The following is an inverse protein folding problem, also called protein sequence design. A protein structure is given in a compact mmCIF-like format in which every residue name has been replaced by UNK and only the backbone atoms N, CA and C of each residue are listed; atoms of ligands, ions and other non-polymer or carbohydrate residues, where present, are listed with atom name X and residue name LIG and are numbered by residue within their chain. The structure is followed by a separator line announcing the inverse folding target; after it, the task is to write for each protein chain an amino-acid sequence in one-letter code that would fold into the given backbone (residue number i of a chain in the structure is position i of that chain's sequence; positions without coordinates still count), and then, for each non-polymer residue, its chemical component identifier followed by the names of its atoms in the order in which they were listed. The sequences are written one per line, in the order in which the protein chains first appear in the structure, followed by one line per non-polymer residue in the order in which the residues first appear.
data_IF_464658231407
#
_entry.id   IF_464658231407
#
_cell.length_a   1.000
_cell.length_b   1.000
_cell.length_c   1.000
_cell.angle_alpha   90.00
_cell.angle_beta   90.00
_cell.angle_gamma   90.00
#
_symmetry.space_group_name_H-M   'P 1'
#
loop_
_entity.id
_entity.type
_entity.pdbx_description
1 polymer ?
#
# COMPACT_ATOMS: atom_id res chain seq x y z
N UNK A 1 4.64 12.27 5.78
CA UNK A 1 3.57 13.10 5.17
C UNK A 1 2.34 12.99 5.83
N UNK A 2 2.40 13.37 7.28
CA UNK A 2 1.49 13.42 7.98
C UNK A 2 0.19 15.00 7.60
N UNK A 3 0.71 16.31 7.38
CA UNK A 3 0.78 17.47 7.59
C UNK A 3 -0.49 17.29 6.31
N UNK A 4 -0.09 16.77 5.27
CA UNK A 4 -0.40 16.76 3.81
C UNK A 4 -1.44 16.11 3.67
N UNK A 5 -1.80 15.04 4.61
CA UNK A 5 -2.72 13.81 5.07
C UNK A 5 -4.01 14.87 5.46
N UNK A 6 -3.68 15.46 6.44
CA UNK A 6 -4.52 16.23 7.55
C UNK A 6 -5.01 17.92 6.95
N UNK A 7 -4.13 18.28 5.94
CA UNK A 7 -4.31 19.59 5.54
C UNK A 7 -5.64 19.26 4.68
N UNK A 8 -5.94 18.05 4.12
CA UNK A 8 -7.35 17.94 2.94
C UNK A 8 -8.68 17.94 3.67
N UNK A 9 -8.79 17.69 5.19
CA UNK A 9 -10.08 17.65 6.17
C UNK A 9 -10.66 18.74 6.48
N UNK A 10 -10.47 20.12 6.30
CA UNK A 10 -11.03 21.15 6.53
C UNK A 10 -10.97 21.99 5.18
N UNK A 11 -12.81 22.71 4.92
CA UNK A 11 -12.55 23.51 3.85
C UNK A 11 -13.33 24.45 3.91
N UNK A 12 -12.95 26.00 3.26
CA UNK A 12 -13.71 27.18 3.71
C UNK A 12 -14.57 26.67 4.12
N UNK A 13 -15.37 27.47 5.48
CA UNK A 13 -16.66 28.02 5.82
C UNK A 13 -16.99 26.37 6.55
N UNK A 14 -16.33 25.39 6.41
CA UNK A 14 -16.66 23.88 7.27
C UNK A 14 -15.26 23.57 8.05
N UNK A 15 -15.78 22.94 9.13
CA UNK A 15 -14.81 22.24 10.21
C UNK A 15 -14.63 20.92 9.91
N UNK A 16 -13.49 20.28 9.87
CA UNK A 16 -13.24 18.77 9.54
C UNK A 16 -12.44 18.14 10.59
N UNK A 17 -12.75 17.28 10.60
CA UNK A 17 -11.99 16.39 11.71
C UNK A 17 -10.80 15.09 11.09
N UNK A 18 -9.90 15.17 11.91
CA UNK A 18 -8.89 14.11 11.43
C UNK A 18 -8.68 13.31 12.59
N UNK A 19 -8.73 12.16 12.02
CA UNK A 19 -8.94 10.89 13.67
C UNK A 19 -7.78 9.78 13.25
N UNK A 20 -6.05 9.81 14.28
CA UNK A 20 -5.34 9.20 13.97
C UNK A 20 -5.67 7.58 14.31
N UNK A 21 -5.48 6.77 14.14
CA UNK A 21 -5.22 5.41 14.82
C UNK A 21 -3.53 5.42 15.19
N UNK A 22 -3.33 5.17 16.76
CA UNK A 22 -2.16 4.65 16.88
C UNK A 22 -1.91 3.60 17.98
N UNK A 23 -1.01 2.67 17.29
CA UNK A 23 -0.86 1.48 18.10
C UNK A 23 0.77 1.49 18.87
N UNK A 24 0.78 0.57 20.06
CA UNK A 24 1.99 0.42 20.45
C UNK A 24 3.44 0.54 19.68
N UNK A 25 3.36 0.44 18.00
CA UNK A 25 4.27 0.30 17.60
C UNK A 25 4.67 1.90 16.59
N UNK A 26 3.87 2.68 16.83
CA UNK A 26 3.79 4.13 15.99
C UNK A 26 4.03 4.71 17.13
N UNK A 27 4.21 4.30 18.38
CA UNK A 27 4.41 5.58 19.47
C UNK A 27 5.87 6.81 18.85
N UNK A 28 6.97 6.21 18.72
CA UNK A 28 8.00 7.28 18.20
C UNK A 28 7.53 7.50 17.04
N UNK A 29 7.19 7.36 15.97
CA UNK A 29 6.57 8.15 14.92
C UNK A 29 5.32 9.72 15.09
N UNK A 30 4.65 8.70 16.26
CA UNK A 30 3.41 10.18 16.66
C UNK A 30 4.14 10.37 17.29
N UNK A 31 5.08 11.03 18.74
CA UNK A 31 5.67 11.68 19.25
C UNK A 31 6.71 12.70 18.12
N UNK A 32 6.66 12.23 17.34
CA UNK A 32 7.75 12.94 16.39
C UNK A 32 6.81 14.08 15.61
N UNK A 33 5.59 13.46 14.96
CA UNK A 33 4.61 14.45 14.84
C UNK A 33 4.31 15.59 15.67
N UNK A 34 4.20 15.13 16.82
CA UNK A 34 3.80 16.08 18.41
C UNK A 34 4.24 17.36 18.35
N UNK A 35 5.66 16.68 18.05
CA UNK A 35 7.22 17.32 18.26
C UNK A 35 6.96 18.57 16.76
N UNK A 36 6.81 18.21 15.61
CA UNK A 36 7.07 18.72 14.53
C UNK A 36 5.68 20.00 14.52
N UNK A 37 4.52 19.31 15.11
CA UNK A 37 3.21 20.12 15.14
C UNK A 37 3.44 21.37 16.18
N UNK A 38 3.96 21.33 17.14
CA UNK A 38 4.40 21.88 18.42
C UNK A 38 3.30 21.74 19.72
N UNK A 39 2.13 20.87 18.92
CA UNK A 39 1.31 20.49 20.15
C UNK A 39 0.93 18.87 20.31
N UNK A 40 0.38 18.93 21.51
CA UNK A 40 0.05 17.53 21.68
C UNK A 40 -1.77 17.39 21.09
N UNK A 41 -1.68 16.23 20.82
CA UNK A 41 -3.16 15.64 20.48
C UNK A 41 -3.83 14.99 20.92
N UNK A 42 -5.03 15.75 21.20
CA UNK A 42 -5.72 14.84 22.26
C UNK A 42 -6.59 13.86 21.98
N UNK A 43 -6.91 12.75 22.47
CA UNK A 43 -7.16 11.52 22.68
C UNK A 43 -8.46 11.64 22.49
N UNK A 44 -9.27 10.91 21.55
CA UNK A 44 -10.34 11.17 20.76
C UNK A 44 -11.47 10.60 21.91
N UNK A 45 -12.78 11.32 22.37
CA UNK A 45 -13.77 10.58 23.74
C UNK A 45 -14.19 10.14 23.17
N UNK A 46 -14.46 8.79 23.72
CA UNK A 46 -15.02 7.24 23.90
C UNK A 46 -15.49 7.22 24.85
N UNK A 47 -16.90 6.27 24.89
CA UNK A 47 -17.29 5.10 25.58
C UNK A 47 -16.79 4.42 25.74
N UNK A 48 -15.90 3.78 26.77
CA UNK A 48 -14.91 2.85 26.55
C UNK A 48 -15.91 1.59 26.99
N UNK A 49 -17.01 1.32 28.16
CA UNK A 49 -17.84 0.17 28.06
C UNK A 49 -18.37 -0.49 26.78
N UNK A 50 -18.97 0.57 25.95
CA UNK A 50 -20.14 0.21 25.41
C UNK A 50 -18.79 -0.06 24.18
N UNK A 51 -17.44 0.23 23.62
CA UNK A 51 -17.03 -0.35 22.82
C UNK A 51 -16.23 -1.24 23.00
N UNK A 52 -16.09 -1.92 24.52
CA UNK A 52 -15.77 -2.94 24.96
C UNK A 52 -16.62 -4.09 24.68
N UNK A 53 -18.25 -4.19 24.43
CA UNK A 53 -19.19 -4.89 24.37
C UNK A 53 -19.19 -5.15 22.92
N UNK A 54 -18.03 -4.11 21.91
CA UNK A 54 -18.07 -4.94 20.67
C UNK A 54 -17.10 -6.03 20.25
N UNK A 55 -16.17 -5.92 21.12
CA UNK A 55 -14.84 -7.09 20.86
C UNK A 55 -14.83 -8.13 20.47
N UNK A 56 -15.61 -8.72 20.88
CA UNK A 56 -15.85 -10.03 20.70
C UNK A 56 -16.12 -10.31 19.41
N UNK A 57 -17.08 -9.44 18.82
CA UNK A 57 -17.42 -9.50 17.77
C UNK A 57 -16.75 -8.88 16.50
N UNK A 58 -15.84 -7.73 16.85
CA UNK A 58 -14.22 -7.07 16.13
C UNK A 58 -13.61 -8.01 15.93
N UNK A 59 -13.15 -9.03 16.99
CA UNK A 59 -12.13 -9.44 17.05
C UNK A 59 -12.32 -11.04 15.76
N UNK A 60 -13.52 -12.03 15.89
CA UNK A 60 -13.99 -12.74 14.90
C UNK A 60 -14.24 -12.22 13.42
N UNK A 61 -14.96 -10.52 13.28
CA UNK A 61 -14.65 -9.85 11.74
C UNK A 61 -13.30 -9.96 11.42
N UNK A 62 -12.56 -9.41 12.51
CA UNK A 62 -10.78 -9.14 12.41
C UNK A 62 -10.34 -10.49 11.26
N UNK A 63 -10.74 -11.53 12.12
CA UNK A 63 -9.78 -13.20 11.59
C UNK A 63 -10.38 -13.58 10.46
N UNK A 64 -11.83 -13.75 10.03
CA UNK A 64 -12.21 -13.91 8.80
C UNK A 64 -11.93 -12.90 7.39
N UNK A 65 -11.74 -11.55 8.31
CA UNK A 65 -10.98 -10.72 7.34
C UNK A 65 -9.46 -10.70 6.67
N UNK A 66 -8.93 -11.75 7.81
CA UNK A 66 -7.32 -12.09 7.79
C UNK A 66 -7.30 -13.43 6.60
N UNK A 67 -7.98 -14.24 7.00
CA UNK A 67 -8.03 -15.61 6.44
C UNK A 67 -8.45 -14.90 4.91
N UNK A 68 -9.55 -14.23 4.17
CA UNK A 68 -9.98 -13.99 3.43
C UNK A 68 -8.76 -13.62 2.50
N UNK A 69 -8.22 -12.72 3.31
CA UNK A 69 -7.18 -11.81 2.43
C UNK A 69 -5.99 -12.85 2.01
N UNK A 70 -5.70 -13.40 3.01
CA UNK A 70 -4.73 -14.64 2.37
C UNK A 70 -5.00 -15.85 1.59
N UNK A 71 -6.13 -16.07 1.55
CA UNK A 71 -6.76 -16.92 0.40
C UNK A 71 -7.07 -16.17 -0.99
N UNK A 72 -7.31 -14.97 -0.63
CA UNK A 72 -7.35 -13.78 -1.91
C UNK A 72 -6.20 -14.00 -2.69
N UNK A 73 -5.06 -13.77 -1.53
CA UNK A 73 -3.27 -13.78 -1.89
C UNK A 73 -3.17 -14.68 -2.74
N UNK A 74 -3.22 -15.82 -2.23
CA UNK A 74 -3.15 -17.28 -2.75
C UNK A 74 -3.66 -17.98 -4.27
N UNK A 75 -4.58 -17.25 -4.32
CA UNK A 75 -5.37 -17.49 -5.45
C UNK A 75 -4.93 -16.59 -6.81
N UNK A 76 -4.60 -15.50 -6.09
CA UNK A 76 -4.17 -14.55 -7.21
C UNK A 76 -2.45 -14.71 -7.48
N UNK A 77 -1.65 -15.83 -6.33
CA UNK A 77 -0.42 -16.32 -7.03
C UNK A 77 -1.11 -17.72 -7.85
N UNK A 78 -1.43 -18.33 -7.60
CA UNK A 78 -2.13 -19.38 -8.72
C UNK A 78 -2.64 -18.97 -10.23
N UNK A 79 -3.02 -17.94 -10.43
CA UNK A 79 -3.73 -17.28 -10.92
C UNK A 79 -2.71 -16.78 -12.10
N UNK A 80 -1.41 -16.33 -11.48
CA UNK A 80 -0.32 -15.88 -12.40
C UNK A 80 0.46 -16.48 -12.61
N UNK A 81 1.20 -17.99 -11.65
CA UNK A 81 1.37 -18.87 -12.40
C UNK A 81 1.09 -19.47 -13.41
N UNK A 82 -0.33 -20.27 -13.06
CA UNK A 82 -0.91 -20.74 -14.33
C UNK A 82 -1.05 -20.02 -15.91
N UNK A 83 -1.07 -18.37 -15.48
CA UNK A 83 -0.74 -17.76 -17.12
C UNK A 83 0.40 -17.71 -17.21
N UNK A 84 1.63 -17.90 -16.77
CA UNK A 84 2.86 -18.17 -17.02
C UNK A 84 3.68 -19.02 -17.66
N UNK A 85 2.76 -20.41 -17.67
CA UNK A 85 3.06 -21.65 -17.94
C UNK A 85 2.56 -21.90 -19.30
N UNK A 86 1.84 -20.68 -20.01
CA UNK A 86 1.52 -21.15 -21.74
C UNK A 86 2.12 -19.99 -22.81
N UNK A 87 3.54 -19.88 -22.27
CA UNK A 87 4.62 -19.24 -23.13
C UNK A 87 6.27 -20.31 -23.65
N UNK A 88 5.35 -21.49 -23.27
CA UNK A 88 6.58 -22.50 -24.26
C UNK A 88 5.82 -23.21 -25.26
N UNK A 89 5.23 -21.76 -26.22
CA UNK A 89 4.78 -22.15 -27.73
C UNK A 89 6.46 -22.21 -28.32
N UNK A 90 7.04 -23.21 -28.76
CA UNK A 90 7.75 -23.47 -29.67
C UNK A 90 8.46 -22.61 -30.73
N UNK A 91 9.07 -21.70 -30.50
CA UNK A 91 9.33 -21.00 -31.75
C UNK A 91 10.74 -19.53 -31.58
N UNK A 92 11.77 -20.39 -31.70
CA UNK A 92 13.30 -20.86 -32.14
C UNK A 92 14.19 -22.33 -32.00
N UNK A 93 13.80 -22.74 -33.06
CA UNK A 93 15.23 -23.87 -33.17
C UNK A 93 16.16 -22.36 -33.83
N UNK A 94 17.41 -23.02 -33.22
CA UNK A 94 18.71 -22.25 -34.07
C UNK A 94 18.75 -22.12 -35.21
N UNK A 95 18.18 -20.34 -35.83
CA UNK A 95 19.43 -20.28 -36.88
C UNK A 95 20.07 -19.20 -36.60
N UNK A 96 21.25 -19.85 -35.89
CA UNK A 96 22.69 -20.17 -36.73
C UNK A 96 22.93 -18.51 -36.80
N UNK A 97 23.80 -17.67 -36.20
CA UNK A 97 25.16 -16.84 -36.17
C UNK A 97 25.76 -16.95 -37.45
N UNK A 98 26.03 -15.92 -38.08
CA UNK A 98 27.00 -15.86 -39.07
C UNK A 98 26.92 -14.48 -40.08
N UNK A 99 27.78 -13.46 -38.91
CA UNK A 99 28.65 -12.41 -39.82
C UNK A 99 28.14 -12.05 -41.15
N UNK A 100 28.04 -10.37 -40.96
CA UNK A 100 29.17 -8.97 -41.69
C UNK A 100 27.84 -8.01 -41.63
N UNK A 101 28.31 -7.08 -40.79
CA UNK A 101 29.26 -5.63 -41.19
C UNK A 101 28.60 -4.33 -41.21
N UNK A 102 29.66 -3.73 -40.73
CA UNK A 102 29.57 -2.47 -40.97
C UNK A 102 28.60 -1.76 -39.86
N UNK A 103 29.40 -1.19 -38.83
CA UNK A 103 29.42 0.37 -37.64
C UNK A 103 29.53 1.45 -39.01
N UNK A 104 28.51 2.34 -38.77
CA UNK A 104 28.82 4.09 -39.52
C UNK A 104 28.10 4.83 -39.08
N UNK A 105 28.23 5.55 -38.24
CA UNK A 105 28.24 7.28 -37.75
C UNK A 105 27.05 7.93 -38.10
N UNK A 106 26.12 8.27 -37.00
CA UNK A 106 25.42 9.52 -36.99
C UNK A 106 26.13 10.77 -36.99
N UNK A 107 25.98 12.05 -38.00
CA UNK A 107 26.79 13.06 -37.56
C UNK A 107 25.81 13.96 -37.46
N UNK A 108 25.38 15.16 -36.88
CA UNK A 108 24.30 16.01 -36.74
C UNK A 108 24.38 17.24 -37.81
N UNK A 109 23.40 17.85 -38.76
CA UNK A 109 23.65 18.69 -39.23
C UNK A 109 23.06 19.93 -38.34
N UNK A 110 23.33 21.01 -38.92
CA UNK A 110 23.50 22.41 -38.31
C UNK A 110 22.10 22.80 -38.61
#
# INVERSE_FOLDING_TARGET
DYIHRVGRTARAGRSGKSITFVTQYDVELFQRIEHLIGKKLPVFPTQDDEVMMLTERVTEAQRFARMELREHGERKKRSWEAAGDGDDREGAIGVRNKVAGGKMKKRKGH
#
